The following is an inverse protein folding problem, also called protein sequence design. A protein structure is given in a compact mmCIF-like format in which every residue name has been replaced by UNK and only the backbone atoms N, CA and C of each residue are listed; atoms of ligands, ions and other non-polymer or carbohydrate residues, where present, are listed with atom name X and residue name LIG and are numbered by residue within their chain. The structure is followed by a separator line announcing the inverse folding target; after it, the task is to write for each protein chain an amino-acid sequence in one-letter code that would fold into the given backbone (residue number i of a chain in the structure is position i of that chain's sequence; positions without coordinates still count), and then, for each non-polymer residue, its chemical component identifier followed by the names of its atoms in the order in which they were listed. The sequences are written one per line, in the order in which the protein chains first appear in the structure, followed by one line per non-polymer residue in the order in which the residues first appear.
data_IF_605590247729
#
_entry.id   IF_605590247729
#
_cell.length_a   1.000
_cell.length_b   1.000
_cell.length_c   1.000
_cell.angle_alpha   90.00
_cell.angle_beta   90.00
_cell.angle_gamma   90.00
#
_symmetry.space_group_name_H-M   'P 1'
#
loop_
_entity.id
_entity.type
_entity.pdbx_description
1 polymer ?
#
# COMPACT_ATOMS: atom_id res chain seq x y z
N UNK A 1 5.37 4.89 5.50
CA UNK A 1 5.57 3.71 4.74
C UNK A 1 3.96 3.50 4.17
N UNK A 2 3.97 3.29 2.76
CA UNK A 2 2.54 2.99 2.17
C UNK A 2 2.31 2.46 0.84
N UNK A 3 1.46 1.25 0.78
CA UNK A 3 0.97 1.09 -0.45
C UNK A 3 0.41 1.12 -1.69
N UNK A 4 0.32 1.41 -2.88
CA UNK A 4 -0.75 1.89 -3.15
C UNK A 4 -0.30 0.99 -4.43
N UNK A 5 -1.43 0.88 -5.44
CA UNK A 5 -1.12 0.10 -6.61
C UNK A 5 -2.02 0.91 -7.56
N UNK A 6 -1.89 1.12 -9.08
CA UNK A 6 -2.01 1.26 -10.25
C UNK A 6 -3.32 0.87 -10.70
N UNK A 7 -4.08 1.46 -11.97
CA UNK A 7 -5.18 0.85 -13.02
C UNK A 7 -4.01 -0.43 -13.28
N UNK A 8 -3.38 -0.34 -13.83
CA UNK A 8 -2.64 -2.01 -14.62
C UNK A 8 -2.09 -3.14 -13.66
N UNK A 9 -2.26 -2.64 -11.79
CA UNK A 9 -2.03 -3.18 -11.13
C UNK A 9 -0.86 -3.43 -10.44
N UNK A 10 -0.17 -2.70 -10.64
CA UNK A 10 1.93 -1.99 -10.49
C UNK A 10 2.03 -2.05 -8.97
N UNK A 11 2.26 -2.18 -8.36
CA UNK A 11 2.82 -2.24 -6.47
C UNK A 11 3.77 -1.33 -6.19
N UNK A 12 3.53 0.02 -5.29
CA UNK A 12 4.12 0.45 -5.46
C UNK A 12 4.48 0.69 -3.85
N UNK A 13 5.88 1.27 -3.17
CA UNK A 13 5.83 1.50 -2.06
C UNK A 13 6.64 2.87 -1.83
N UNK A 14 5.28 3.92 -1.12
CA UNK A 14 6.10 5.52 -0.56
C UNK A 14 6.32 5.39 0.58
N UNK A 15 7.06 6.65 0.84
CA UNK A 15 7.63 6.63 2.47
C UNK A 15 6.88 7.99 2.62
N UNK A 16 5.74 8.49 1.93
CA UNK A 16 5.09 9.49 2.48
C UNK A 16 3.48 8.70 1.58
N UNK A 17 2.31 9.24 2.35
CA UNK A 17 1.11 9.55 1.63
C UNK A 17 1.03 9.40 0.34
N UNK A 18 0.51 8.63 -0.68
CA UNK A 18 0.89 9.33 -1.75
C UNK A 18 -0.70 9.66 -2.22
N UNK A 19 -0.96 10.53 -3.38
CA UNK A 19 -2.15 11.49 -3.70
C UNK A 19 -2.30 10.59 -5.26
N UNK A 20 -3.34 10.22 -5.64
CA UNK A 20 -4.13 9.50 -6.63
C UNK A 20 -4.14 10.78 -7.55
N UNK A 21 -2.85 10.50 -8.73
CA UNK A 21 -3.44 10.86 -10.33
C UNK A 21 -4.08 10.35 -11.12
N UNK A 22 -4.25 10.92 -11.98
CA UNK A 22 -4.90 10.38 -13.47
C UNK A 22 -4.30 8.95 -13.66
N UNK A 23 -3.07 8.75 -13.58
CA UNK A 23 -2.52 7.80 -14.39
C UNK A 23 -1.75 6.99 -13.55
N UNK A 24 -1.72 7.29 -12.36
CA UNK A 24 -0.51 7.05 -11.04
C UNK A 24 -0.28 8.13 -10.13
N UNK A 25 -0.10 7.10 -9.26
CA UNK A 25 -0.08 7.72 -7.43
C UNK A 25 1.36 8.44 -7.56
N UNK A 26 1.11 9.44 -7.02
CA UNK A 26 2.67 10.21 -6.66
C UNK A 26 2.44 11.12 -5.48
N UNK A 27 3.42 11.13 -4.34
CA UNK A 27 3.92 11.68 -3.59
C UNK A 27 4.25 13.30 -3.27
N UNK A 28 3.40 14.08 -3.48
CA UNK A 28 3.68 15.31 -3.40
C UNK A 28 5.15 16.46 -3.69
N UNK A 29 6.11 15.52 -2.96
CA UNK A 29 7.33 16.49 -2.99
C UNK A 29 8.65 16.14 -3.33
N UNK A 30 8.61 15.14 -4.40
CA UNK A 30 9.48 14.15 -5.25
C UNK A 30 9.51 13.96 -6.58
N UNK A 31 10.97 14.70 -6.97
CA UNK A 31 11.41 14.26 -8.39
C UNK A 31 11.57 12.72 -8.29
N UNK A 32 11.35 12.07 -9.58
CA UNK A 32 11.43 10.87 -9.67
C UNK A 32 12.54 9.77 -8.67
N UNK A 33 12.28 9.15 -7.97
CA UNK A 33 12.54 8.15 -6.82
C UNK A 33 11.72 8.08 -5.33
N UNK A 34 11.03 8.92 -4.95
CA UNK A 34 10.30 9.00 -3.94
C UNK A 34 9.49 7.47 -3.71
N UNK A 35 9.71 6.92 -4.55
CA UNK A 35 8.76 5.34 -4.57
C UNK A 35 9.63 4.34 -5.48
N UNK A 36 9.32 3.17 -4.54
CA UNK A 36 9.79 1.76 -5.04
C UNK A 36 8.43 0.78 -5.99
N UNK A 37 9.15 0.54 -7.24
CA UNK A 37 8.28 -0.35 -7.55
C UNK A 37 8.46 -1.84 -7.02
N UNK A 38 7.88 -2.58 -6.54
CA UNK A 38 7.56 -3.77 -6.19
C UNK A 38 6.99 -5.10 -7.17
N UNK A 39 7.66 -6.10 -6.93
CA UNK A 39 6.85 -7.17 -7.37
C UNK A 39 5.34 -7.33 -6.36
N UNK A 40 4.76 -7.45 -7.41
CA UNK A 40 3.29 -7.20 -6.93
C UNK A 40 2.91 -9.06 -6.55
N UNK A 41 3.62 -9.76 -6.72
CA UNK A 41 2.96 -11.48 -6.60
C UNK A 41 3.10 -11.36 -4.42
N UNK A 42 3.88 -10.48 -3.83
CA UNK A 42 4.54 -10.26 -2.56
C UNK A 42 3.47 -9.86 -1.86
N UNK A 43 2.39 -8.92 -2.18
CA UNK A 43 1.34 -8.23 -1.84
C UNK A 43 0.09 -8.64 -2.65
N UNK A 44 -0.29 -9.87 -2.64
CA UNK A 44 -1.77 -9.75 -3.36
C UNK A 44 -2.87 -9.17 -3.25
N UNK A 45 -3.63 -9.12 -4.26
CA UNK A 45 -4.86 -7.85 -3.87
C UNK A 45 -5.77 -8.29 -3.20
N UNK A 46 -6.28 -8.32 -2.13
CA UNK A 46 -7.15 -8.47 -1.39
C UNK A 46 -8.81 -7.92 -1.61
N UNK A 47 -9.54 -8.63 -2.06
CA UNK A 47 -10.86 -8.43 -2.48
C UNK A 47 -11.77 -8.74 -1.21
N UNK A 48 -11.98 -7.87 -0.52
CA UNK A 48 -13.36 -8.42 0.27
C UNK A 48 -14.72 -8.48 -0.30
N UNK A 49 -16.00 -9.27 -0.34
CA UNK A 49 -17.13 -8.96 -0.16
C UNK A 49 -17.40 -7.85 0.51
N UNK A 50 -16.75 -7.17 1.37
CA UNK A 50 -17.81 -5.98 2.29
C UNK A 50 -16.72 -5.23 2.88
N UNK A 51 -16.79 -3.97 2.94
CA UNK A 51 -16.06 -3.05 3.52
C UNK A 51 -15.01 -3.13 4.49
N UNK A 52 -13.89 -3.20 4.30
CA UNK A 52 -12.83 -3.69 5.54
C UNK A 52 -13.07 -2.64 6.95
N UNK A 53 -13.23 -3.62 7.86
CA UNK A 53 -13.46 -3.45 9.16
C UNK A 53 -12.06 -2.56 9.84
N UNK A 54 -12.31 -1.50 10.32
CA UNK A 54 -11.28 -1.26 11.45
C UNK A 54 -10.59 -2.15 12.10
N UNK A 55 -9.26 -2.58 12.29
CA UNK A 55 -8.24 -3.70 12.89
C UNK A 55 -6.93 -3.16 13.58
N UNK A 56 -7.06 -3.87 15.12
CA UNK A 56 -5.79 -3.24 15.93
C UNK A 56 -4.81 -4.75 15.69
N UNK A 57 -3.44 -5.15 15.61
CA UNK A 57 -2.82 -5.80 16.23
C UNK A 57 -2.95 -5.76 17.25
N UNK A 58 -2.86 -6.63 18.08
CA UNK A 58 -2.53 -6.79 19.84
C UNK A 58 -1.49 -8.16 19.67
N UNK A 59 -0.38 -8.17 20.72
CA UNK A 59 0.35 -9.46 20.89
C UNK A 59 -0.35 -9.80 21.71
N UNK A 60 -0.69 -11.26 21.83
CA UNK A 60 -1.53 -11.97 22.69
C UNK A 60 0.16 -12.65 23.46
N UNK A 61 0.59 -11.99 24.48
CA UNK A 61 1.20 -12.92 25.69
C UNK A 61 0.50 -14.65 25.74
N UNK A 62 1.38 -15.55 25.17
CA UNK A 62 1.24 -16.76 25.55
C UNK A 62 1.19 -17.05 27.21
N UNK A 63 0.54 -17.73 27.56
CA UNK A 63 0.35 -17.89 28.89
C UNK A 63 0.79 -19.65 28.67
N UNK A 64 1.81 -19.28 29.62
CA UNK A 64 2.98 -20.71 30.25
C UNK A 64 1.74 -21.37 31.34
#
# INVERSE_FOLDING_TARGET
MFLARDKNNDLYLFDKLPIRGSECWWAESGVDGTYLRLDKSLYPEVTWDCEPVPAELSVVAAKE
#
